data_IF_174821017466
#
_entry.id   IF_174821017466
#
_cell.length_a   1.000
_cell.length_b   1.000
_cell.length_c   1.000
_cell.angle_alpha   90.00
_cell.angle_beta   90.00
_cell.angle_gamma   90.00
#
_symmetry.space_group_name_H-M   'P 1'
#
loop_
_entity.id
_entity.type
_entity.pdbx_description
1 polymer ?
#
# COMPACT_ATOMS: atom_id res chain seq x y z
N UNK A 1 9.35 -1.62 -0.73
CA UNK A 1 9.04 -3.16 -0.39
C UNK A 1 8.81 -3.77 -2.54
N UNK A 2 8.83 -5.01 -2.08
CA UNK A 2 9.17 -5.49 -3.97
C UNK A 2 8.32 -6.62 -3.50
N UNK A 3 7.56 -7.37 -4.69
CA UNK A 3 6.65 -8.12 -5.21
C UNK A 3 7.41 -9.82 -5.07
N UNK A 4 7.21 -10.89 -4.08
CA UNK A 4 7.80 -11.82 -4.62
C UNK A 4 7.67 -12.74 -6.07
N UNK A 5 8.44 -13.27 -6.63
CA UNK A 5 8.16 -14.24 -7.77
C UNK A 5 7.52 -15.00 -7.05
N UNK A 6 5.93 -16.07 -8.24
CA UNK A 6 5.33 -17.05 -7.66
C UNK A 6 4.80 -16.54 -6.67
N UNK A 7 4.33 -15.74 -5.88
CA UNK A 7 3.19 -15.67 -5.01
C UNK A 7 1.77 -14.99 -5.67
N UNK A 8 0.80 -15.32 -5.12
CA UNK A 8 -0.63 -15.05 -5.21
C UNK A 8 -1.06 -14.08 -6.06
N UNK A 9 -0.35 -12.82 -5.69
CA UNK A 9 -0.67 -11.22 -5.73
C UNK A 9 0.33 -11.22 -7.87
N UNK A 10 0.82 -11.98 -8.36
CA UNK A 10 1.76 -12.03 -9.31
C UNK A 10 0.36 -12.91 -10.48
N UNK A 11 -0.62 -13.17 -10.19
CA UNK A 11 -1.83 -13.92 -10.91
C UNK A 11 -2.75 -12.91 -11.10
N UNK A 12 -2.91 -11.39 -10.55
CA UNK A 12 -3.93 -10.66 -10.49
C UNK A 12 -3.74 -9.19 -11.55
N UNK A 13 -4.53 -9.10 -12.19
CA UNK A 13 -4.59 -8.27 -13.23
C UNK A 13 -5.45 -6.83 -12.67
N UNK A 14 -4.09 -5.98 -12.81
CA UNK A 14 -4.50 -4.85 -11.94
C UNK A 14 -4.92 -3.81 -13.53
N UNK A 15 -5.79 -3.42 -13.32
CA UNK A 15 -6.54 -2.46 -14.86
C UNK A 15 -5.19 -1.10 -14.95
N UNK A 16 -4.86 -1.34 -16.43
CA UNK A 16 -3.97 -0.43 -16.28
C UNK A 16 -4.51 1.08 -16.17
N UNK A 17 -6.01 1.58 -16.47
CA UNK A 17 -6.25 2.90 -16.46
C UNK A 17 -6.65 3.54 -15.52
N UNK A 18 -7.96 2.60 -14.61
CA UNK A 18 -8.03 2.75 -12.99
C UNK A 18 -7.23 2.58 -12.13
N UNK A 19 -6.08 1.63 -12.36
CA UNK A 19 -4.90 0.40 -11.19
C UNK A 19 -5.84 0.86 -10.49
N UNK A 20 -6.59 -0.11 -10.76
CA UNK A 20 -7.67 -1.06 -9.66
C UNK A 20 -7.87 -2.73 -9.71
N UNK A 21 -7.96 -3.50 -9.33
CA UNK A 21 -8.68 -5.03 -9.18
C UNK A 21 -10.10 -5.04 -9.75
N UNK A 22 -9.98 -5.95 -11.11
CA UNK A 22 -11.73 -6.10 -11.35
C UNK A 22 -12.20 -6.61 -10.58
N UNK A 23 -13.40 -6.81 -10.30
CA UNK A 23 -14.22 -7.51 -9.52
C UNK A 23 -13.78 -8.86 -9.38
N UNK A 24 -13.62 -9.47 -10.11
CA UNK A 24 -12.88 -11.04 -10.25
C UNK A 24 -11.86 -10.94 -9.27
N UNK A 25 -10.85 -10.39 -9.93
CA UNK A 25 -9.60 -10.30 -9.26
C UNK A 25 -9.33 -9.84 -7.22
N UNK A 26 -10.73 -8.80 -7.12
CA UNK A 26 -10.82 -8.04 -6.04
C UNK A 26 -11.37 -9.71 -5.06
N UNK A 27 -12.15 -10.60 -5.57
CA UNK A 27 -12.59 -11.67 -5.01
C UNK A 27 -11.85 -12.50 -5.06
N UNK A 28 -11.17 -13.29 -5.67
CA UNK A 28 -9.76 -13.66 -5.42
C UNK A 28 -9.08 -13.28 -4.24
N UNK A 29 -8.87 -12.43 -4.31
CA UNK A 29 -8.24 -11.79 -3.00
C UNK A 29 -8.87 -12.13 -1.85
N UNK A 30 -9.79 -11.20 -1.99
CA UNK A 30 -10.83 -11.61 -0.67
C UNK A 30 -10.73 -13.26 -0.26
N UNK A 31 -11.27 -14.09 -1.27
CA UNK A 31 -11.44 -15.82 -1.06
C UNK A 31 -9.72 -15.98 0.19
N UNK A 32 -8.77 -15.31 -0.64
CA UNK A 32 -7.32 -15.70 -0.29
C UNK A 32 -7.03 -15.30 0.91
N UNK A 33 -7.77 -14.31 1.41
CA UNK A 33 -7.24 -13.43 3.10
C UNK A 33 -8.11 -14.51 3.52
N UNK A 34 -9.35 -14.71 3.33
CA UNK A 34 -10.32 -15.49 3.83
C UNK A 34 -9.99 -16.83 4.43
N UNK A 35 -9.15 -17.52 3.58
CA UNK A 35 -8.42 -18.48 3.84
C UNK A 35 -7.00 -18.11 4.72
N UNK A 36 -6.40 -17.42 4.91
CA UNK A 36 -5.46 -17.04 5.84
C UNK A 36 -6.21 -16.50 6.89
N UNK A 37 -7.64 -15.62 7.32
CA UNK A 37 -7.88 -15.99 8.30
C UNK A 37 -8.35 -17.04 9.13
N UNK A 38 -8.52 -18.31 8.26
CA UNK A 38 -8.48 -19.27 9.40
C UNK A 38 -7.24 -19.90 9.84
N UNK A 39 -6.61 -19.49 9.63
CA UNK A 39 -4.83 -19.93 9.72
C UNK A 39 -4.21 -19.31 10.71
N UNK A 40 -4.33 -18.21 10.93
CA UNK A 40 -3.76 -16.89 11.72
C UNK A 40 -4.99 -15.58 12.45
N UNK A 41 -4.29 -15.19 13.63
CA UNK A 41 -4.98 -14.81 14.53
C UNK A 41 -5.11 -12.70 13.16
N UNK A 42 -5.99 -11.96 13.83
CA UNK A 42 -6.49 -11.00 12.70
C UNK A 42 -5.29 -10.30 12.91
N UNK A 43 -4.70 -10.08 13.87
CA UNK A 43 -3.37 -9.28 13.88
C UNK A 43 -2.27 -9.43 12.97
N UNK A 44 -2.18 -10.45 13.05
CA UNK A 44 -0.58 -11.56 12.35
C UNK A 44 -1.09 -12.03 11.51
N UNK A 45 -2.54 -11.61 10.56
CA UNK A 45 -2.83 -12.64 9.47
C UNK A 45 -2.21 -11.03 8.26
N UNK A 46 -2.39 -10.12 8.12
CA UNK A 46 -1.86 -9.12 7.50
C UNK A 46 -0.19 -9.28 7.54
N UNK A 47 0.21 -9.04 8.32
CA UNK A 47 1.58 -9.37 8.73
C UNK A 47 2.26 -10.59 7.86
N UNK A 48 1.56 -11.49 8.16
CA UNK A 48 2.10 -13.10 7.67
C UNK A 48 1.58 -13.11 5.85
N UNK A 49 0.62 -12.31 5.70
CA UNK A 49 0.75 -11.91 4.21
C UNK A 49 1.48 -11.41 3.55
N UNK A 50 1.42 -10.17 3.85
CA UNK A 50 3.17 -8.96 3.29
C UNK A 50 4.64 -10.07 3.52
N UNK A 51 4.90 -10.95 4.71
CA UNK A 51 5.89 -11.39 4.78
C UNK A 51 5.96 -12.01 3.57
N UNK A 52 4.40 -12.98 2.76
CA UNK A 52 4.56 -14.13 2.12
C UNK A 52 4.67 -13.33 0.90
N UNK A 53 3.82 -12.37 0.83
CA UNK A 53 3.98 -11.34 -0.82
C UNK A 53 5.19 -10.59 -1.24
N UNK A 54 5.61 -10.18 -0.27
CA UNK A 54 7.05 -9.37 -0.72
C UNK A 54 7.96 -10.02 0.10
N UNK A 55 9.08 -9.02 -0.76
CA UNK A 55 10.26 -9.61 0.20
C UNK A 55 10.35 -8.20 1.87
N UNK A 56 10.82 -9.49 2.46
CA UNK A 56 11.01 -9.02 3.75
C UNK A 56 11.76 -8.02 3.89
N UNK A 57 11.14 -7.07 4.44
CA UNK A 57 12.00 -5.80 5.50
C UNK A 57 11.13 -5.39 6.47
N UNK A 58 11.57 -6.14 7.56
CA UNK A 58 10.59 -5.77 8.37
C UNK A 58 10.67 -4.35 9.15
N UNK A 59 11.15 -3.49 8.66
CA UNK A 59 11.27 -1.87 8.97
C UNK A 59 10.91 -1.19 8.07
N UNK A 60 9.88 -2.00 6.79
CA UNK A 60 8.86 -1.16 5.75
C UNK A 60 7.11 -1.98 6.58
N UNK A 61 7.52 -3.10 6.91
CA UNK A 61 6.32 -3.63 7.31
C UNK A 61 5.93 -3.31 8.58
N UNK A 62 6.12 -3.44 9.42
CA UNK A 62 5.49 -2.78 10.70
C UNK A 62 5.71 -1.03 10.78
N UNK A 63 6.00 -0.52 9.76
CA UNK A 63 5.31 1.43 9.78
C UNK A 63 4.34 1.07 9.05
N UNK A 64 4.35 0.35 7.96
CA UNK A 64 2.99 -0.10 7.18
C UNK A 64 1.86 -0.59 7.88
N UNK A 65 2.01 -1.67 8.84
CA UNK A 65 1.00 -1.97 9.71
C UNK A 65 0.64 -0.67 10.71
N UNK A 66 1.28 0.19 11.27
CA UNK A 66 0.90 1.46 11.92
C UNK A 66 0.11 2.34 11.59
N UNK A 67 0.64 2.28 9.86
CA UNK A 67 -0.36 3.35 9.12
C UNK A 67 -1.89 2.81 8.52
N UNK A 68 -2.12 1.60 8.47
CA UNK A 68 -3.14 0.86 8.15
C UNK A 68 -4.02 0.72 9.32
N UNK A 69 -3.21 0.55 10.26
CA UNK A 69 -3.98 0.19 11.91
C UNK A 69 -4.52 1.11 12.06
N UNK A 70 -4.67 2.61 11.46
CA UNK A 70 -5.52 3.58 11.67
C UNK A 70 -7.55 3.70 12.09
N UNK A 71 -8.10 2.37 12.23
CA UNK A 71 -9.11 2.67 12.73
C UNK A 71 -8.85 1.82 14.51
N UNK A 72 -9.61 2.74 15.21
CA UNK A 72 -10.02 2.30 16.36
C UNK A 72 -10.21 0.56 16.72
N UNK A 73 -10.17 0.15 16.25
CA UNK A 73 -10.29 -1.39 16.01
C UNK A 73 -9.05 -2.49 16.17
N UNK A 74 -7.96 -1.72 15.93
CA UNK A 74 -7.02 -3.02 15.91
C UNK A 74 -6.78 -3.85 14.80
N UNK A 75 -7.65 -3.46 13.95
CA UNK A 75 -7.48 -4.83 12.53
C UNK A 75 -7.57 -3.86 11.18
N UNK A 76 -6.76 -4.16 10.63
CA UNK A 76 -6.48 -4.16 9.00
C UNK A 76 -7.52 -4.82 8.67
N UNK A 77 -8.35 -4.03 7.61
CA UNK A 77 -9.34 -4.42 7.07
C UNK A 77 -9.57 -4.64 6.10
N UNK A 78 -9.98 -5.30 4.91
CA UNK A 78 -10.03 -5.71 3.50
C UNK A 78 -10.11 -4.59 2.39
N UNK A 79 -10.58 -3.42 2.97
CA UNK A 79 -9.90 -2.45 1.89
C UNK A 79 -9.01 -1.56 2.41
N UNK A 80 -8.37 -1.93 3.58
CA UNK A 80 -7.13 -1.37 3.85
C UNK A 80 -5.84 -1.99 2.74
N UNK A 81 -6.00 -3.64 2.98
CA UNK A 81 -5.29 -4.64 2.52
C UNK A 81 -5.43 -4.52 0.84
N UNK A 82 -6.69 -4.04 0.24
CA UNK A 82 -6.82 -4.29 -1.04
C UNK A 82 -5.75 -2.68 -1.76
N UNK A 83 -6.11 -1.96 -1.01
CA UNK A 83 -5.13 -0.93 -1.34
C UNK A 83 -3.75 -1.07 -1.42
N UNK A 84 -3.59 -1.60 -0.43
CA UNK A 84 -1.60 -2.49 -0.66
C UNK A 84 -1.70 -3.35 -1.63
N UNK A 85 -2.95 -4.03 -2.30
CA UNK A 85 -2.17 -4.89 -2.87
C UNK A 85 -2.81 -4.26 -4.30
N UNK A 86 -3.34 -3.56 -4.71
CA UNK A 86 -3.21 -2.13 -6.06
C UNK A 86 -2.00 -0.89 -5.95
N UNK A 87 -1.27 -0.54 -4.57
CA UNK A 87 -0.05 -0.15 -5.30
C UNK A 87 1.29 -1.65 -5.23
N UNK A 88 1.22 -2.04 -4.93
CA UNK A 88 1.94 -3.58 -5.12
C UNK A 88 1.92 -3.93 -6.67
N UNK A 89 1.11 -4.12 -7.19
CA UNK A 89 1.11 -4.62 -8.77
C UNK A 89 0.88 -3.14 -9.15
N UNK A 90 0.77 -2.28 -8.95
CA UNK A 90 1.22 -0.52 -9.47
C UNK A 90 2.90 -0.53 -9.68
N UNK A 91 3.62 -1.10 -8.48
CA UNK A 91 4.48 -1.25 -8.71
C UNK A 91 5.27 -2.36 -9.44
N UNK A 92 5.02 -3.63 -9.49
CA UNK A 92 5.30 -4.64 -10.47
C UNK A 92 4.70 -3.83 -12.00
N UNK A 93 3.72 -3.39 -12.25
CA UNK A 93 3.06 -3.22 -13.13
C UNK A 93 3.79 -1.73 -14.24
N UNK A 94 4.99 -1.24 -13.11
CA UNK A 94 5.20 0.33 -13.39
C UNK A 94 4.26 1.26 -13.76
N UNK A 95 3.13 1.55 -12.95
CA UNK A 95 1.65 1.97 -12.80
C UNK A 95 2.10 3.11 -11.95
N UNK A 96 2.71 2.83 -10.82
CA UNK A 96 2.87 4.16 -9.74
C UNK A 96 2.31 5.36 -9.61
N UNK A 97 2.82 5.77 -10.73
CA UNK A 97 2.53 7.44 -10.85
C UNK A 97 1.76 7.74 -11.41
N UNK A 98 0.74 6.65 -12.10
CA UNK A 98 -0.88 7.31 -12.53
C UNK A 98 -1.63 5.89 -11.28
N UNK A 99 -0.81 4.98 -10.50
CA UNK A 99 -2.29 5.04 -9.37
C UNK A 99 -2.17 6.18 -8.09
N UNK A 100 -0.85 6.39 -7.93
CA UNK A 100 -0.68 8.47 -7.46
C UNK A 100 -1.94 9.49 -8.13
N UNK A 101 -2.08 9.37 -9.20
CA UNK A 101 -2.25 10.30 -9.69
C UNK A 101 -3.95 10.03 -9.43
N UNK A 102 -4.13 8.95 -9.94
CA UNK A 102 -5.57 8.40 -9.72
C UNK A 102 -6.07 8.28 -8.60
N UNK A 103 -5.53 8.03 -7.64
CA UNK A 103 -5.80 7.66 -6.33
C UNK A 103 -5.77 9.05 -5.00
N UNK A 104 -5.25 10.30 -6.21
CA UNK A 104 -4.69 11.20 -4.99
C UNK A 104 -5.37 11.01 -4.07
N UNK A 105 -6.54 11.10 -3.78
CA UNK A 105 -7.55 11.51 -2.79
C UNK A 105 -7.29 10.20 -1.54
N UNK A 106 -7.35 9.24 -2.06
CA UNK A 106 -7.07 7.84 -0.58
C UNK A 106 -5.56 7.91 -0.59
N UNK A 107 -4.81 8.42 -1.36
CA UNK A 107 -3.32 8.23 -1.49
C UNK A 107 -2.62 9.22 -0.24
N UNK A 108 -3.40 10.55 -0.34
CA UNK A 108 -3.03 11.53 0.55
C UNK A 108 -4.11 11.44 1.91
N UNK A 109 -4.97 10.66 2.02
CA UNK A 109 -5.40 10.33 3.26
C UNK A 109 -4.10 9.11 4.03
N UNK A 110 -4.00 8.91 3.01
CA UNK A 110 -2.83 7.02 3.69
C UNK A 110 -1.17 8.16 4.04
N UNK A 111 -0.92 9.56 3.01
CA UNK A 111 0.26 10.38 3.43
C UNK A 111 -0.05 10.96 4.68
N UNK A 112 -1.21 11.65 4.70
CA UNK A 112 -1.14 12.53 6.00
C UNK A 112 -1.80 11.90 7.14
N UNK A 113 -0.47 11.95 8.38
CA UNK A 113 -0.27 10.83 9.22
C UNK A 113 -1.25 11.45 10.14
N UNK A 114 -1.46 12.83 10.46
CA UNK A 114 -1.83 13.29 12.05
C UNK A 114 -3.45 13.83 11.41
N UNK A 115 -3.80 13.97 10.51
CA UNK A 115 -4.89 14.58 9.65
C UNK A 115 -5.66 15.83 9.69
N UNK A 116 -4.47 16.40 9.40
CA UNK A 116 -4.26 17.54 9.48
C UNK A 116 -4.62 18.16 8.36
N UNK A 117 -4.75 17.99 6.80
CA UNK A 117 -4.79 18.02 5.55
C UNK A 117 -4.18 18.06 4.58
N UNK A 118 -2.64 18.36 5.76
CA UNK A 118 -1.52 18.05 4.88
C UNK A 118 -0.37 17.36 4.85
N UNK A 119 0.11 17.48 3.85
CA UNK A 119 1.66 16.47 4.51
C UNK A 119 2.80 17.11 4.07
N UNK A 120 3.07 17.07 5.41
CA UNK A 120 4.61 17.48 6.14
C UNK A 120 5.88 16.37 5.37
N UNK A 121 7.04 17.04 5.18
CA UNK A 121 7.94 16.68 4.71
C UNK A 121 8.49 14.79 5.75
N UNK A 122 8.10 15.21 6.75
CA UNK A 122 8.19 14.06 7.37
C UNK A 122 7.52 12.53 7.79
N UNK A 123 5.91 13.29 7.35
CA UNK A 123 4.79 11.81 6.88
C UNK A 123 5.18 11.81 5.54
N UNK A 124 5.63 12.56 4.63
CA UNK A 124 6.36 11.95 3.04
C UNK A 124 7.47 11.25 3.16
N UNK A 125 8.79 11.13 4.27
CA UNK A 125 9.53 10.69 4.18
C UNK A 125 9.50 9.16 4.87
N UNK A 126 8.06 9.63 6.01
CA UNK A 126 7.85 7.84 6.72
C UNK A 126 7.22 7.32 5.83
N UNK A 127 6.34 7.54 4.50
CA UNK A 127 5.80 7.03 3.52
C UNK A 127 6.53 6.44 2.20
N UNK A 128 7.48 6.98 2.59
CA UNK A 128 8.26 6.97 0.92
C UNK A 128 8.07 5.30 0.69
N UNK A 129 8.19 4.67 1.33
CA UNK A 129 8.40 3.19 1.00
C UNK A 129 7.63 2.18 0.75
N UNK A 130 6.32 2.79 0.51
CA UNK A 130 5.05 2.50 0.06
C UNK A 130 5.08 2.32 -1.68
N UNK A 131 6.00 3.57 -1.97
CA UNK A 131 6.04 4.13 -3.40
C UNK A 131 7.35 3.76 -3.90
N UNK A 132 8.30 3.45 -3.04
CA UNK A 132 9.91 2.94 -3.34
C UNK A 132 10.45 3.94 -4.04
N UNK A 133 10.05 5.15 -3.56
CA UNK A 133 10.74 6.54 -3.58
C UNK A 133 12.18 6.72 -2.99
N UNK A 134 13.49 6.58 -3.73
CA UNK A 134 14.65 6.63 -3.19
C UNK A 134 15.11 8.30 -2.67
N UNK A 135 15.84 8.61 -1.47
CA UNK A 135 15.59 9.75 -0.66
C UNK A 135 16.14 10.83 -0.86
N UNK A 136 16.85 10.93 -2.35
CA UNK A 136 17.76 11.61 -2.91
C UNK A 136 16.31 12.08 -3.82
N UNK A 137 15.29 11.70 -4.14
CA UNK A 137 14.22 11.56 -5.14
C UNK A 137 13.06 12.43 -4.13
N UNK A 138 13.35 12.10 -3.21
CA UNK A 138 12.26 12.25 -2.28
C UNK A 138 11.86 13.91 -2.07
N UNK A 139 12.90 14.64 -1.49
CA UNK A 139 13.14 16.05 -2.28
C UNK A 139 12.99 16.88 -3.06
N UNK A 140 12.80 16.06 -4.13
CA UNK A 140 12.69 16.88 -5.65
C UNK A 140 11.29 16.60 -6.10
N UNK A 141 10.71 15.46 -5.24
CA UNK A 141 9.27 15.23 -5.76
C UNK A 141 8.13 16.06 -4.48
N UNK A 142 9.27 16.19 -3.36
CA UNK A 142 8.16 17.35 -2.31
C UNK A 142 8.22 18.16 -2.79
N UNK A 143 9.06 19.02 -3.37
CA UNK A 143 9.32 20.36 -4.06
C UNK A 143 8.34 20.44 -5.40
N UNK A 144 8.18 19.51 -5.84
CA UNK A 144 7.44 19.90 -7.30
C UNK A 144 5.96 19.55 -6.88
N UNK A 145 5.61 19.26 -5.76
CA UNK A 145 4.24 19.08 -4.88
C UNK A 145 3.75 20.11 -3.95
N UNK A 146 4.63 20.81 -3.52
CA UNK A 146 4.49 22.04 -2.78
C UNK A 146 4.14 23.30 -3.39
N UNK A 147 3.06 23.48 -3.39
CA UNK A 147 2.38 24.80 -4.29
C UNK A 147 2.50 25.34 -3.37
N UNK A 148 2.46 25.89 -1.64
CA UNK A 148 2.64 26.92 -1.03
C UNK A 148 3.94 27.32 -0.98
N UNK A 149 5.13 26.34 -0.44
CA UNK A 149 6.69 26.65 -0.80
C UNK A 149 6.81 26.39 0.55
#
# INVERSE_FOLDING_TARGET
MKLKSGCFLQHLHLDEVYCLLSVRNAAALAEYVQFLDDLCFPDLQFYCFLCYVTDPNKDQIVPLFDLLERNVRGRIGFNELYVVACILLSHKNHLKRQFIHRHVGPAFQLLDVDRDNMIDFNEFEATRFLFNIQKEELKKIFKDFDISG
#
